data_IF_698289928067
#
_entry.id   IF_698289928067
#
_cell.length_a   1.000
_cell.length_b   1.000
_cell.length_c   1.000
_cell.angle_alpha   90.00
_cell.angle_beta   90.00
_cell.angle_gamma   90.00
#
_symmetry.space_group_name_H-M   'P 1'
#
loop_
_entity.id
_entity.type
_entity.pdbx_description
1 polymer ?
#
# COMPACT_ATOMS: atom_id res chain seq x y z
N UNK A 1 9.41 13.10 -6.40
CA UNK A 1 8.39 12.02 -5.62
C UNK A 1 8.97 10.50 -5.37
N UNK A 2 9.88 10.33 -5.42
CA UNK A 2 10.61 9.89 -4.48
C UNK A 2 10.92 10.55 -3.08
N UNK A 3 11.40 11.58 -3.78
CA UNK A 3 11.53 12.56 -2.48
C UNK A 3 10.59 12.67 -1.44
N UNK A 4 9.00 12.48 -1.49
CA UNK A 4 7.85 12.69 -1.10
C UNK A 4 8.01 11.25 0.11
N UNK A 5 8.11 10.30 -0.66
CA UNK A 5 8.50 9.06 0.55
C UNK A 5 9.69 9.16 1.15
N UNK A 6 10.85 9.72 1.08
CA UNK A 6 12.14 9.63 1.16
C UNK A 6 11.81 10.63 2.45
N UNK A 7 11.08 12.05 2.59
CA UNK A 7 10.45 13.01 3.53
C UNK A 7 9.53 12.48 4.41
N UNK A 8 8.89 11.61 4.18
CA UNK A 8 7.66 11.12 4.80
C UNK A 8 8.10 10.13 5.54
N UNK A 9 9.04 9.07 5.26
CA UNK A 9 9.46 8.32 6.24
C UNK A 9 10.20 8.46 7.27
N UNK A 10 11.26 8.84 7.24
CA UNK A 10 12.09 9.39 8.53
C UNK A 10 12.05 10.21 9.49
N UNK A 11 10.24 10.74 9.41
CA UNK A 11 10.14 11.50 10.45
C UNK A 11 8.96 10.70 11.62
N UNK A 12 8.63 9.69 10.72
CA UNK A 12 7.78 9.40 11.55
C UNK A 12 7.92 7.27 11.91
N UNK A 13 8.94 7.74 13.60
CA UNK A 13 9.25 6.64 13.95
C UNK A 13 8.22 5.37 14.27
N UNK A 14 6.98 5.20 14.75
CA UNK A 14 6.10 4.42 14.53
C UNK A 14 5.83 3.44 13.38
N UNK A 15 6.13 4.51 12.76
CA UNK A 15 5.81 3.50 11.09
C UNK A 15 7.14 3.21 10.37
N UNK A 16 8.10 3.50 10.64
CA UNK A 16 9.42 3.26 10.35
C UNK A 16 9.85 2.04 10.57
N UNK A 17 9.07 1.47 12.19
CA UNK A 17 9.04 0.40 13.23
C UNK A 17 8.11 -1.13 12.41
N UNK A 18 7.04 -0.58 12.31
CA UNK A 18 6.35 -1.22 11.28
C UNK A 18 6.73 -1.57 9.87
N UNK A 19 6.80 -0.59 9.50
CA UNK A 19 7.72 -0.62 7.88
C UNK A 19 9.00 -1.51 7.86
N UNK A 20 9.89 -1.36 8.98
CA UNK A 20 11.14 -2.15 8.83
C UNK A 20 10.92 -3.23 8.27
N UNK A 21 10.22 -4.25 9.34
CA UNK A 21 9.79 -5.34 9.21
C UNK A 21 9.34 -5.95 7.69
N UNK A 22 8.19 -4.75 7.23
CA UNK A 22 7.69 -4.71 6.02
C UNK A 22 8.62 -4.26 4.87
N UNK A 23 9.61 -3.51 4.77
CA UNK A 23 10.29 -2.66 3.97
C UNK A 23 11.42 -4.31 3.43
N UNK A 24 11.82 -4.79 4.60
CA UNK A 24 12.69 -6.10 4.66
C UNK A 24 12.05 -7.34 3.93
N UNK A 25 10.97 -7.25 3.86
CA UNK A 25 10.11 -8.33 3.06
C UNK A 25 9.94 -7.86 1.64
N UNK A 26 9.80 -6.55 1.62
CA UNK A 26 9.12 -5.63 0.50
C UNK A 26 10.65 -5.37 -1.04
N UNK A 27 9.87 -5.89 -2.25
CA UNK A 27 11.03 -5.23 -3.41
C UNK A 27 10.84 -4.14 -3.44
N UNK A 28 11.59 -3.57 -4.28
CA UNK A 28 11.44 -2.25 -4.80
C UNK A 28 10.71 -1.54 -5.20
N UNK A 29 9.91 -2.46 -5.93
CA UNK A 29 8.78 -2.40 -6.71
C UNK A 29 7.57 -1.63 -5.55
N UNK A 30 7.64 -1.64 -4.45
CA UNK A 30 6.56 -1.28 -3.69
C UNK A 30 6.38 0.24 -3.34
N UNK A 31 7.89 1.12 -3.30
CA UNK A 31 8.04 2.00 -2.90
C UNK A 31 7.95 3.13 -4.52
N UNK A 32 8.16 2.63 -5.83
CA UNK A 32 7.94 3.00 -6.90
C UNK A 32 6.20 3.07 -6.95
N UNK A 33 5.28 1.70 -7.05
CA UNK A 33 3.84 1.59 -6.58
C UNK A 33 3.59 2.52 -6.43
N UNK A 34 3.90 2.89 -4.97
CA UNK A 34 2.98 3.69 -3.94
C UNK A 34 3.84 4.98 -4.04
N UNK A 35 4.43 5.58 -4.09
CA UNK A 35 5.25 6.84 -4.94
C UNK A 35 4.24 7.19 -5.58
N UNK A 36 3.84 6.72 -6.83
CA UNK A 36 2.87 7.04 -8.20
C UNK A 36 1.50 7.02 -7.82
N UNK A 37 0.90 6.01 -7.10
CA UNK A 37 0.00 6.36 -6.41
C UNK A 37 -0.70 7.45 -5.89
N UNK A 38 0.32 7.99 -4.80
CA UNK A 38 0.34 8.72 -3.54
C UNK A 38 0.02 9.90 -4.65
N UNK A 39 1.39 10.18 -5.19
CA UNK A 39 1.22 10.87 -6.36
C UNK A 39 -0.31 11.30 -7.04
N UNK A 40 -0.26 10.44 -7.64
CA UNK A 40 -1.97 10.49 -8.58
C UNK A 40 -3.08 10.88 -7.47
N UNK A 41 -2.81 10.59 -6.23
CA UNK A 41 -3.78 10.58 -4.96
C UNK A 41 -3.94 12.24 -4.80
N UNK A 42 -3.10 12.76 -4.76
CA UNK A 42 -2.66 14.19 -4.42
C UNK A 42 -2.74 15.33 -5.74
N UNK A 43 -2.66 14.44 -6.57
CA UNK A 43 -2.88 15.37 -8.06
C UNK A 43 -5.00 15.42 -8.42
N UNK A 44 -5.16 14.14 -8.10
CA UNK A 44 -6.59 13.79 -8.04
C UNK A 44 -6.94 15.04 -6.90
N UNK A 45 -6.83 14.86 -5.70
CA UNK A 45 -6.95 15.71 -4.49
C UNK A 45 -6.98 17.85 -5.11
N UNK A 46 -6.01 17.81 -6.00
CA UNK A 46 -5.92 19.28 -6.19
C UNK A 46 -6.72 19.91 -7.47
N UNK A 47 -7.06 18.66 -8.18
CA UNK A 47 -7.89 18.25 -9.17
C UNK A 47 -9.52 18.93 -8.58
N UNK A 48 -9.83 18.55 -7.41
CA UNK A 48 -11.26 18.43 -6.68
C UNK A 48 -11.62 16.92 -7.28
N UNK A 49 -11.24 16.14 -7.67
CA UNK A 49 -11.92 14.66 -7.83
C UNK A 49 -12.00 13.82 -6.70
N UNK A 50 -13.39 13.50 -6.88
CA UNK A 50 -13.11 12.56 -5.17
C UNK A 50 -13.55 11.27 -6.18
N UNK A 51 -12.19 10.31 -5.14
CA UNK A 51 -11.85 8.61 -5.48
C UNK A 51 -12.58 7.89 -4.60
N UNK A 52 -13.32 6.44 -5.28
CA UNK A 52 -13.80 6.24 -4.29
C UNK A 52 -13.25 5.02 -4.41
N UNK A 53 -12.77 3.94 -3.75
CA UNK A 53 -12.59 2.29 -3.85
C UNK A 53 -13.89 1.69 -3.33
N UNK A 54 -14.45 1.29 -4.61
CA UNK A 54 -15.38 -0.34 -4.35
C UNK A 54 -15.48 -1.24 -3.73
N UNK A 55 -14.08 -1.53 -3.17
CA UNK A 55 -13.68 -2.57 -2.26
C UNK A 55 -13.27 -2.10 -0.45
N UNK A 56 -13.78 -0.65 -0.54
CA UNK A 56 -13.11 -0.31 1.22
C UNK A 56 -14.21 -0.90 2.04
N UNK A 57 -15.13 -1.61 1.90
CA UNK A 57 -15.28 -2.10 2.86
C UNK A 57 -14.83 -3.44 3.04
N UNK A 58 -14.42 -4.41 2.40
CA UNK A 58 -13.72 -5.69 2.06
C UNK A 58 -12.33 -5.45 2.67
N UNK A 59 -11.87 -4.87 2.05
CA UNK A 59 -9.98 -3.88 3.05
C UNK A 59 -10.30 -3.91 4.09
N UNK A 60 -11.21 -3.49 4.54
CA UNK A 60 -11.09 -2.61 6.15
C UNK A 60 -11.36 -4.35 6.51
N UNK A 61 -12.46 -4.88 6.31
CA UNK A 61 -12.85 -6.42 7.11
C UNK A 61 -11.83 -7.07 7.22
N UNK A 62 -10.79 -7.21 5.91
CA UNK A 62 -10.15 -8.52 5.71
C UNK A 62 -8.93 -8.10 5.41
N UNK A 63 -8.27 -6.81 5.10
CA UNK A 63 -7.37 -6.40 5.32
C UNK A 63 -7.25 -5.27 6.34
N UNK A 64 -7.58 -5.47 7.36
CA UNK A 64 -7.66 -4.27 8.26
C UNK A 64 -6.04 -4.29 8.99
N UNK A 65 -5.31 -4.52 8.80
CA UNK A 65 -3.99 -4.48 9.68
C UNK A 65 -3.65 -3.35 8.57
N UNK A 66 -3.50 -3.76 7.47
CA UNK A 66 -2.70 -2.99 5.84
C UNK A 66 -3.69 -1.82 5.62
N UNK A 67 -4.56 -2.07 6.08
CA UNK A 67 -6.03 -0.61 5.97
C UNK A 67 -5.40 0.49 6.89
N UNK A 68 -5.13 0.09 8.16
CA UNK A 68 -4.54 0.99 9.68
C UNK A 68 -2.85 1.76 8.86
N UNK A 69 -2.33 1.03 8.41
CA UNK A 69 -0.91 1.41 7.89
C UNK A 69 -1.54 2.85 6.59
N UNK A 70 -2.47 2.08 5.73
CA UNK A 70 -2.91 2.86 4.86
C UNK A 70 -3.31 4.71 5.26
N UNK A 71 -4.13 4.47 6.80
CA UNK A 71 -4.55 5.18 7.52
C UNK A 71 -3.36 6.30 8.20
N UNK A 72 -3.06 5.84 8.74
CA UNK A 72 -1.37 6.12 8.62
C UNK A 72 -0.77 6.86 7.56
N UNK A 73 -0.77 6.43 6.77
CA UNK A 73 0.09 7.21 5.30
C UNK A 73 -0.71 7.94 5.63
N UNK A 74 -2.45 8.49 5.48
CA UNK A 74 -2.66 9.60 5.38
C UNK A 74 -2.63 10.58 6.79
N UNK A 75 -2.37 10.36 7.58
CA UNK A 75 -2.18 11.14 8.79
C UNK A 75 -0.87 11.46 8.34
N UNK A 76 0.10 11.05 7.96
CA UNK A 76 1.55 11.98 7.87
C UNK A 76 1.75 13.06 6.36
N UNK A 77 0.73 12.36 5.46
CA UNK A 77 0.26 13.60 4.29
C UNK A 77 -0.30 14.25 4.97
N UNK A 78 -0.95 14.38 5.25
CA UNK A 78 -2.20 15.71 6.36
C UNK A 78 -1.05 16.71 6.88
N UNK A 79 -0.03 16.08 8.25
CA UNK A 79 0.86 16.71 8.60
C UNK A 79 1.53 17.51 7.81
N UNK A 80 2.30 16.82 6.68
CA UNK A 80 3.36 17.40 5.78
C UNK A 80 2.82 18.46 4.80
N UNK A 81 1.63 18.19 4.19
CA UNK A 81 1.39 18.51 2.99
C UNK A 81 0.25 19.54 3.17
N UNK A 82 -0.81 19.04 4.43
CA UNK A 82 -1.82 19.41 4.42
C UNK A 82 -3.02 19.53 3.51
N UNK A 83 -2.91 17.76 3.08
CA UNK A 83 -3.80 17.63 1.78
C UNK A 83 -4.69 16.48 3.01
N UNK A 84 -5.63 16.18 3.10
CA UNK A 84 -6.87 15.55 3.79
C UNK A 84 -7.09 14.97 2.39
N UNK A 85 -6.39 13.66 2.09
CA UNK A 85 -7.20 12.28 1.23
C UNK A 85 -8.15 11.83 1.76
N UNK A 86 -9.44 11.33 0.84
CA UNK A 86 -10.12 10.68 1.57
C UNK A 86 -9.76 8.88 2.31
N UNK A 87 -10.42 8.16 2.99
CA UNK A 87 -10.52 6.90 3.45
C UNK A 87 -10.29 6.14 2.31
N UNK A 88 -11.08 6.21 1.14
CA UNK A 88 -10.67 5.29 -0.20
C UNK A 88 -9.28 5.36 -0.40
N UNK A 89 -8.19 5.97 -0.12
CA UNK A 89 -7.14 6.17 -1.09
C UNK A 89 -6.36 5.21 0.19
N UNK A 90 -6.67 5.08 1.62
CA UNK A 90 -6.25 4.57 2.63
C UNK A 90 -6.27 2.75 2.26
N UNK A 91 -7.83 2.70 1.32
CA UNK A 91 -8.11 1.40 1.17
C UNK A 91 -7.25 0.61 -0.10
N UNK A 92 -6.79 1.88 -0.82
CA UNK A 92 -5.89 1.71 -1.93
C UNK A 92 -4.44 1.62 -2.12
N UNK A 93 -4.11 2.05 -0.81
CA UNK A 93 -2.69 1.68 0.05
C UNK A 93 -2.45 0.94 0.31
N UNK A 94 -3.48 0.21 1.19
CA UNK A 94 -3.46 -1.24 1.76
C UNK A 94 -3.76 -2.38 0.70
N UNK A 95 -4.21 -1.93 -0.42
CA UNK A 95 -4.04 -2.96 -1.26
C UNK A 95 -2.91 -2.84 -2.27
N UNK A 96 -2.24 -2.13 -2.53
CA UNK A 96 -0.45 -2.56 -2.70
C UNK A 96 0.05 -2.72 -1.98
N UNK A 97 0.05 -2.63 -0.25
CA UNK A 97 0.58 -3.54 0.61
C UNK A 97 0.32 -4.98 0.18
N UNK A 98 -1.29 -5.35 0.30
CA UNK A 98 -0.95 -6.83 0.26
C UNK A 98 -0.60 -7.42 -1.15
N UNK A 99 -0.53 -6.42 -2.29
CA UNK A 99 -0.51 -7.01 -3.57
C UNK A 99 1.63 -7.50 -3.64
N UNK A 100 2.08 -6.69 -2.64
CA UNK A 100 3.60 -7.01 -2.39
C UNK A 100 3.79 -7.63 -1.65
N UNK A 101 3.14 -7.95 -0.97
CA UNK A 101 3.03 -9.17 0.65
C UNK A 101 2.80 -10.78 -0.10
N UNK A 102 1.88 -10.49 -1.54
CA UNK A 102 1.41 -11.62 -2.12
C UNK A 102 2.52 -12.12 -3.22
N UNK A 103 3.60 -11.03 -3.86
CA UNK A 103 4.34 -11.03 -4.73
C UNK A 103 5.39 -11.40 -4.38
N UNK A 104 5.92 -10.98 -3.00
CA UNK A 104 7.22 -11.33 -2.43
C UNK A 104 7.09 -12.79 -1.35
N UNK A 105 5.93 -13.34 -1.14
CA UNK A 105 5.63 -14.91 -0.74
C UNK A 105 6.27 -15.59 -2.19
N UNK A 106 7.49 -15.95 -1.83
CA UNK A 106 8.42 -17.07 -2.51
C UNK A 106 8.26 -17.33 -3.99
N UNK A 107 9.01 -16.89 -5.06
CA UNK A 107 8.41 -17.86 -5.93
C UNK A 107 8.43 -19.29 -5.90
N UNK A 108 8.79 -19.92 -4.73
CA UNK A 108 8.60 -21.34 -4.41
C UNK A 108 7.29 -21.48 -4.31
N UNK A 109 6.58 -20.56 -3.69
CA UNK A 109 5.06 -20.96 -3.46
C UNK A 109 3.86 -20.82 -4.52
N UNK A 110 4.70 -19.95 -5.52
CA UNK A 110 3.71 -19.59 -6.77
C UNK A 110 4.05 -21.00 -7.55
N UNK A 111 5.08 -21.29 -7.24
CA UNK A 111 5.65 -23.03 -8.02
C UNK A 111 5.02 -23.98 -7.88
N UNK A 112 4.97 -24.15 -6.66
CA UNK A 112 3.87 -24.90 -5.54
C UNK A 112 2.34 -24.81 -6.14
N UNK A 113 2.04 -23.82 -6.14
CA UNK A 113 0.45 -23.67 -6.13
C UNK A 113 0.08 -23.97 -7.73
N UNK A 114 1.42 -23.67 -9.01
CA UNK A 114 1.55 -24.09 -9.93
C UNK A 114 1.45 -26.00 -10.41
N UNK A 115 2.39 -26.16 -9.68
CA UNK A 115 2.21 -27.26 -9.60
C UNK A 115 1.17 -28.24 -8.97
N UNK A 116 0.52 -28.04 -7.86
CA UNK A 116 -0.62 -28.03 -7.12
C UNK A 116 -2.12 -28.05 -8.55
N UNK A 117 -1.80 -27.02 -8.56
CA UNK A 117 -3.04 -26.92 -10.25
C UNK A 117 -3.06 -27.80 -11.49
N UNK A 118 -1.57 -28.04 -11.81
CA UNK A 118 -1.12 -28.85 -12.83
C UNK A 118 -1.54 -30.38 -12.35
N UNK A 119 -1.54 -30.78 -10.70
CA UNK A 119 -1.85 -32.50 -10.53
C UNK A 119 -3.47 -32.12 -10.66
N UNK A 120 -4.28 -31.19 -10.18
CA UNK A 120 -5.47 -31.50 -10.29
C UNK A 120 -6.09 -31.28 -11.48
N UNK A 121 -5.21 -30.46 -12.60
CA UNK A 121 -5.97 -30.89 -13.71
C UNK A 121 -5.53 -32.16 -14.73
N UNK A 122 -4.70 -32.96 -14.22
CA UNK A 122 -4.21 -34.40 -15.10
C UNK A 122 -4.49 -35.35 -14.35
#
# INVERSE_FOLDING_TARGET
MLLLLVYLLPFYHPLLVVNKCIIHSFQHNIYISLTDHISFAIERYKQGLNFKNALLWEIKRFYNHEFLIGKEALTIIKKRLDIMLPEDEAASIALHIVNAQLNSRDMNDTLDITKMIQNILN
#
